data_IF_861033957738
#
_entry.id   IF_861033957738
#
_cell.length_a   1.000
_cell.length_b   1.000
_cell.length_c   1.000
_cell.angle_alpha   90.00
_cell.angle_beta   90.00
_cell.angle_gamma   90.00
#
_symmetry.space_group_name_H-M   'P 1'
#
loop_
_entity.id
_entity.type
_entity.pdbx_description
1 polymer ?
#
# COMPACT_ATOMS: atom_id res chain seq x y z
N UNK A 1 10.53 -32.99 -16.04
CA UNK A 1 9.71 -32.27 -16.16
C UNK A 1 10.16 -30.64 -16.19
N UNK A 2 10.11 -29.71 -17.26
CA UNK A 2 10.81 -28.39 -17.22
C UNK A 2 9.43 -27.70 -16.46
N UNK A 3 10.05 -27.24 -15.44
CA UNK A 3 9.47 -26.50 -14.49
C UNK A 3 8.93 -24.72 -15.41
N UNK A 4 7.45 -24.28 -15.13
CA UNK A 4 7.10 -22.79 -15.50
C UNK A 4 8.29 -21.89 -15.66
N UNK A 5 9.04 -21.83 -14.40
CA UNK A 5 10.37 -20.83 -14.32
C UNK A 5 11.30 -21.40 -15.22
N UNK A 6 11.50 -22.91 -15.37
CA UNK A 6 12.57 -23.44 -16.80
C UNK A 6 11.96 -22.74 -17.78
N UNK A 7 10.56 -22.76 -18.25
CA UNK A 7 9.94 -22.35 -19.10
C UNK A 7 10.42 -20.95 -19.65
N UNK A 8 10.10 -20.24 -18.74
CA UNK A 8 10.03 -18.41 -18.47
C UNK A 8 11.90 -18.17 -18.64
N UNK A 9 12.70 -19.04 -18.00
CA UNK A 9 14.07 -18.54 -18.36
C UNK A 9 14.35 -18.77 -19.55
N UNK A 10 13.95 -19.90 -20.42
CA UNK A 10 14.59 -20.11 -21.92
C UNK A 10 13.86 -19.56 -22.69
N UNK A 11 12.67 -19.13 -22.71
CA UNK A 11 11.88 -17.95 -23.30
C UNK A 11 12.51 -17.08 -23.35
N UNK A 12 12.87 -16.26 -22.39
CA UNK A 12 13.49 -14.74 -22.05
C UNK A 12 14.96 -15.06 -22.53
N UNK A 13 15.73 -15.68 -22.72
CA UNK A 13 16.84 -15.95 -23.25
C UNK A 13 16.68 -16.16 -25.08
N UNK A 14 15.74 -16.80 -25.25
CA UNK A 14 15.69 -16.68 -26.68
C UNK A 14 15.00 -15.20 -27.04
N UNK A 15 13.80 -14.66 -26.82
CA UNK A 15 13.42 -12.86 -26.70
C UNK A 15 14.73 -12.15 -27.24
N UNK A 16 15.90 -12.08 -25.77
CA UNK A 16 16.78 -11.01 -25.65
C UNK A 16 17.65 -11.35 -27.02
N UNK A 17 17.55 -12.71 -27.34
CA UNK A 17 18.43 -13.01 -28.96
C UNK A 17 18.04 -12.48 -29.80
N UNK A 18 16.69 -12.47 -30.01
CA UNK A 18 15.68 -11.37 -30.99
C UNK A 18 15.47 -9.60 -30.85
N UNK A 19 16.70 -9.51 -29.61
CA UNK A 19 15.98 -7.64 -29.51
C UNK A 19 14.59 -7.19 -29.32
N UNK A 20 13.59 -8.74 -28.25
CA UNK A 20 12.27 -8.13 -27.92
C UNK A 20 12.44 -7.72 -26.99
N UNK A 21 11.46 -6.01 -26.54
CA UNK A 21 11.30 -5.34 -25.56
C UNK A 21 10.74 -6.63 -24.24
N UNK A 22 10.41 -7.27 -24.35
CA UNK A 22 10.45 -8.13 -23.30
C UNK A 22 11.15 -8.95 -22.58
N UNK A 23 12.55 -8.11 -22.15
CA UNK A 23 13.85 -8.59 -21.34
C UNK A 23 13.10 -8.55 -19.72
N UNK A 24 13.13 -9.64 -19.03
CA UNK A 24 12.60 -9.83 -17.37
C UNK A 24 13.89 -9.22 -17.31
N UNK A 25 13.98 -8.20 -16.28
CA UNK A 25 14.70 -7.46 -15.44
C UNK A 25 15.56 -8.29 -14.77
N UNK A 26 16.61 -8.22 -14.60
CA UNK A 26 18.05 -8.63 -13.76
C UNK A 26 17.23 -9.46 -12.58
N UNK A 27 16.82 -8.61 -11.68
CA UNK A 27 16.31 -8.67 -10.00
C UNK A 27 15.37 -9.72 -10.24
N UNK A 28 14.21 -9.69 -11.58
CA UNK A 28 13.47 -10.96 -11.46
C UNK A 28 14.18 -12.38 -12.25
N UNK A 29 15.19 -12.07 -12.73
CA UNK A 29 15.43 -13.10 -13.22
C UNK A 29 16.53 -13.55 -12.17
N UNK A 30 17.20 -13.22 -11.60
CA UNK A 30 17.96 -13.49 -10.42
C UNK A 30 17.22 -14.45 -8.91
N UNK A 31 15.82 -14.04 -9.03
CA UNK A 31 14.39 -14.10 -7.93
C UNK A 31 14.18 -15.59 -8.36
N UNK A 32 13.91 -15.90 -9.74
CA UNK A 32 13.59 -16.51 -10.05
C UNK A 32 14.70 -17.84 -10.19
N UNK A 33 16.15 -17.95 -9.95
CA UNK A 33 16.82 -18.43 -10.16
C UNK A 33 17.17 -19.31 -8.57
N UNK A 34 16.78 -18.68 -7.52
CA UNK A 34 16.03 -18.81 -6.49
C UNK A 34 15.09 -20.48 -6.34
N UNK A 35 15.76 -21.71 -6.36
CA UNK A 35 14.98 -22.89 -6.00
C UNK A 35 15.34 -23.27 -4.61
N UNK A 36 14.03 -23.03 -3.89
CA UNK A 36 13.19 -23.50 -2.83
C UNK A 36 13.73 -25.11 -2.12
N UNK A 37 14.10 -25.84 -1.35
CA UNK A 37 14.68 -26.91 -1.23
C UNK A 37 13.38 -27.49 -1.43
N UNK A 38 13.85 -28.85 -1.66
CA UNK A 38 12.72 -30.20 -1.71
C UNK A 38 12.18 -30.30 -1.02
N UNK A 39 10.63 -30.62 -1.30
CA UNK A 39 10.27 -30.52 0.03
C UNK A 39 8.79 -29.52 1.12
N UNK A 40 10.33 -28.07 0.77
CA UNK A 40 9.53 -27.15 1.38
C UNK A 40 8.07 -26.88 0.93
N UNK A 41 7.25 -25.92 1.80
CA UNK A 41 6.44 -25.02 1.60
C UNK A 41 6.55 -23.23 2.25
N UNK A 42 5.58 -22.64 1.52
CA UNK A 42 5.30 -21.35 2.25
C UNK A 42 5.12 -21.17 4.20
N UNK A 43 5.45 -22.22 4.32
CA UNK A 43 5.11 -22.15 6.09
C UNK A 43 6.90 -22.72 6.39
N UNK A 44 7.83 -22.59 5.59
CA UNK A 44 9.31 -22.56 5.86
C UNK A 44 10.05 -21.85 5.27
N UNK A 45 9.04 -20.53 5.14
CA UNK A 45 9.82 -19.19 4.62
C UNK A 45 10.01 -18.66 5.86
N UNK A 46 11.57 -18.53 5.87
CA UNK A 46 12.16 -17.39 7.44
C UNK A 46 12.20 -15.93 7.72
N UNK A 47 11.91 -15.40 6.01
CA UNK A 47 11.78 -13.95 6.24
C UNK A 47 10.64 -13.96 5.35
N UNK A 48 9.80 -12.73 5.75
CA UNK A 48 8.62 -12.24 4.83
C UNK A 48 8.57 -10.92 4.70
N UNK A 49 8.87 -10.63 3.57
CA UNK A 49 8.65 -8.91 3.21
C UNK A 49 7.51 -8.26 2.75
N UNK A 50 6.97 -7.09 3.39
CA UNK A 50 5.58 -6.57 3.14
C UNK A 50 6.59 -5.23 2.41
N UNK A 51 6.15 -5.72 1.19
CA UNK A 51 6.21 -3.95 0.47
C UNK A 51 4.94 -3.22 0.03
N UNK A 52 4.61 -2.18 0.56
CA UNK A 52 3.53 -1.26 0.72
C UNK A 52 3.38 -0.27 -0.04
N UNK A 53 2.51 -0.39 -0.90
CA UNK A 53 2.34 0.56 -1.95
C UNK A 53 1.05 1.44 -1.73
N UNK A 54 0.87 2.81 -2.75
CA UNK A 54 -0.14 3.60 -2.19
C UNK A 54 -0.93 3.67 -3.57
N UNK A 55 -1.99 3.96 -3.43
CA UNK A 55 -3.13 4.06 -4.01
C UNK A 55 -3.11 3.75 -5.71
N UNK A 56 -3.36 3.13 -5.73
CA UNK A 56 -3.56 1.92 -7.89
C UNK A 56 -4.38 1.03 -7.07
N UNK A 57 -5.75 1.20 -7.99
CA UNK A 57 -6.46 -0.07 -8.20
C UNK A 57 -6.15 -1.51 -9.03
N UNK A 58 -6.72 -2.52 -8.68
CA UNK A 58 -5.74 -3.48 -9.60
C UNK A 58 -6.20 -3.18 -10.80
N UNK A 59 -7.33 -3.34 -11.05
CA UNK A 59 -7.59 -2.98 -13.37
C UNK A 59 -6.89 -1.97 -13.81
N UNK A 60 -6.62 -1.28 -12.61
CA UNK A 60 -5.52 0.39 -13.11
C UNK A 60 -3.85 -0.25 -13.75
N UNK A 61 -3.48 -1.15 -12.74
CA UNK A 61 -2.33 -1.23 -12.88
C UNK A 61 -2.16 -3.02 -13.77
N UNK A 62 -3.25 -3.66 -13.28
CA UNK A 62 -3.24 -5.17 -14.24
C UNK A 62 -4.15 -5.52 -14.82
N UNK A 63 -5.52 -4.58 -14.93
CA UNK A 63 -6.76 -4.68 -15.58
C UNK A 63 -6.58 -5.42 -16.77
N UNK A 64 -5.34 -5.14 -18.01
CA UNK A 64 -4.97 -5.91 -18.96
C UNK A 64 -4.09 -6.60 -18.87
N UNK A 65 -3.57 -7.43 -17.94
CA UNK A 65 -2.53 -8.17 -17.70
C UNK A 65 -3.44 -9.74 -18.70
N UNK A 66 -2.73 -10.44 -19.23
CA UNK A 66 -3.00 -11.38 -19.52
C UNK A 66 -3.11 -12.84 -18.70
N UNK A 67 -4.37 -13.36 -18.62
CA UNK A 67 -4.49 -14.27 -17.29
C UNK A 67 -4.82 -14.05 -15.98
N UNK A 68 -4.72 -12.69 -16.04
CA UNK A 68 -6.45 -11.98 -14.49
C UNK A 68 -7.66 -12.07 -15.55
N UNK A 69 -8.97 -11.96 -14.80
CA UNK A 69 -10.50 -11.85 -14.86
C UNK A 69 -10.17 -10.45 -15.66
N UNK A 70 -9.25 -9.49 -14.89
CA UNK A 70 -9.52 -7.95 -15.54
C UNK A 70 -10.58 -7.53 -16.49
N UNK A 71 -9.91 -6.81 -17.53
CA UNK A 71 -11.34 -6.47 -18.54
C UNK A 71 -11.86 -7.44 -19.64
N UNK A 72 -11.73 -8.28 -19.75
CA UNK A 72 -11.82 -9.51 -20.33
C UNK A 72 -13.24 -10.70 -19.23
N UNK A 73 -13.18 -10.46 -18.29
CA UNK A 73 -13.88 -11.41 -17.25
C UNK A 73 -15.07 -11.44 -17.98
N UNK A 74 -15.88 -12.85 -18.87
CA UNK A 74 -16.67 -13.36 -18.99
C UNK A 74 -17.90 -13.37 -17.94
N UNK A 75 -17.95 -13.21 -16.74
CA UNK A 75 -18.56 -13.03 -15.37
C UNK A 75 -18.61 -12.00 -14.61
N UNK A 76 -18.03 -11.13 -15.62
CA UNK A 76 -18.31 -9.42 -15.10
C UNK A 76 -20.04 -8.93 -14.83
N UNK A 77 -20.03 -8.58 -13.54
CA UNK A 77 -21.38 -7.81 -13.36
C UNK A 77 -21.80 -7.10 -14.43
N UNK A 78 -23.30 -7.29 -14.83
CA UNK A 78 -23.87 -6.68 -15.88
C UNK A 78 -24.92 -5.74 -15.30
N UNK A 79 -24.90 -4.42 -15.44
CA UNK A 79 -25.21 -3.40 -14.80
C UNK A 79 -26.71 -3.31 -16.10
N UNK A 80 -27.41 -2.17 -15.37
CA UNK A 80 -29.31 -2.31 -15.65
C UNK A 80 -29.15 -1.87 -16.97
N UNK A 81 -28.07 -1.37 -17.72
CA UNK A 81 -28.27 -0.80 -19.05
C UNK A 81 -27.76 -2.19 -19.87
N UNK A 82 -27.29 -3.10 -19.38
CA UNK A 82 -26.94 -4.10 -19.94
C UNK A 82 -25.51 -4.20 -20.46
N UNK A 83 -24.76 -3.10 -20.25
CA UNK A 83 -23.19 -2.76 -20.30
C UNK A 83 -22.38 -3.59 -18.99
N UNK A 84 -21.35 -3.71 -19.22
CA UNK A 84 -20.16 -4.18 -18.58
C UNK A 84 -20.19 -3.53 -17.03
N UNK A 85 -19.53 -3.75 -15.92
CA UNK A 85 -19.56 -2.78 -14.85
C UNK A 85 -18.45 -1.99 -15.13
N UNK A 86 -17.29 -2.19 -16.27
CA UNK A 86 -16.01 -1.40 -16.38
C UNK A 86 -15.98 -0.13 -17.34
N UNK A 87 -17.77 -0.49 -17.89
CA UNK A 87 -18.37 0.79 -18.55
C UNK A 87 -19.37 1.93 -17.82
N UNK A 88 -18.96 2.92 -17.51
CA UNK A 88 -19.13 3.37 -16.68
C UNK A 88 -19.92 5.00 -17.14
N UNK A 89 -21.06 5.48 -16.23
CA UNK A 89 -21.53 6.67 -17.36
C UNK A 89 -21.22 7.90 -16.22
N UNK A 90 -21.02 9.01 -16.68
CA UNK A 90 -21.05 10.61 -16.32
C UNK A 90 -22.78 10.75 -15.74
N UNK A 91 -22.46 12.05 -15.49
CA UNK A 91 -24.14 12.78 -14.54
C UNK A 91 -25.06 13.11 -15.94
N UNK A 92 -24.30 13.23 -17.12
CA UNK A 92 -24.94 13.29 -17.87
C UNK A 92 -25.58 12.08 -19.29
N UNK A 93 -25.00 10.74 -18.60
CA UNK A 93 -25.29 10.07 -19.55
C UNK A 93 -24.83 8.90 -20.14
N UNK A 94 -23.92 9.84 -20.79
CA UNK A 94 -22.46 9.22 -21.69
C UNK A 94 -21.94 8.01 -20.60
N UNK A 95 -21.58 7.04 -21.50
CA UNK A 95 -20.78 6.16 -21.31
C UNK A 95 -19.66 5.96 -21.85
N UNK A 96 -18.70 5.67 -20.78
CA UNK A 96 -16.83 5.84 -21.01
C UNK A 96 -16.35 4.10 -20.99
N UNK A 97 -15.67 3.89 -21.74
CA UNK A 97 -14.86 3.10 -21.55
C UNK A 97 -13.41 3.10 -20.71
N UNK A 98 -13.31 2.16 -20.28
CA UNK A 98 -11.60 2.16 -19.63
C UNK A 98 -10.80 2.35 -21.10
N UNK A 99 -9.69 3.57 -20.50
CA UNK A 99 -8.58 3.76 -21.78
C UNK A 99 -7.30 4.10 -21.02
N UNK A 100 -6.42 3.88 -22.08
CA UNK A 100 -5.00 3.31 -22.05
C UNK A 100 -4.68 4.54 -21.28
N UNK A 101 -3.58 4.91 -20.36
CA UNK A 101 -2.59 6.55 -20.04
C UNK A 101 -1.24 6.01 -19.99
N UNK A 102 -0.83 6.54 -21.39
CA UNK A 102 0.46 6.20 -21.32
C UNK A 102 1.36 6.79 -20.57
N UNK A 103 2.05 6.24 -19.52
CA UNK A 103 2.98 7.02 -18.55
C UNK A 103 4.27 7.92 -19.38
N UNK A 104 4.45 7.41 -20.63
CA UNK A 104 5.57 8.07 -21.13
C UNK A 104 5.45 9.67 -22.44
N UNK A 105 3.93 9.41 -22.46
CA UNK A 105 3.25 10.48 -23.32
C UNK A 105 2.68 11.71 -22.65
N UNK A 106 2.07 11.04 -21.58
CA UNK A 106 1.61 11.91 -20.59
C UNK A 106 1.93 12.48 -19.50
N UNK A 107 1.51 13.42 -18.46
CA UNK A 107 2.28 13.54 -17.51
C UNK A 107 1.25 12.82 -16.07
N UNK A 108 0.29 11.68 -16.16
CA UNK A 108 -0.20 11.07 -15.67
C UNK A 108 0.12 10.56 -14.09
N UNK A 109 1.66 10.74 -13.46
CA UNK A 109 2.02 10.41 -12.09
C UNK A 109 2.19 11.94 -11.61
N UNK A 110 1.73 12.81 -12.23
CA UNK A 110 2.04 14.26 -11.54
C UNK A 110 0.12 15.03 -11.68
N UNK A 111 -0.44 14.32 -11.70
CA UNK A 111 -2.31 14.47 -12.15
C UNK A 111 -2.56 14.52 -10.51
N UNK A 112 -1.77 14.63 -9.62
CA UNK A 112 -2.42 14.02 -8.32
C UNK A 112 -3.29 12.92 -7.90
N UNK A 113 -4.43 12.79 -6.74
CA UNK A 113 -4.57 11.78 -6.36
C UNK A 113 -6.25 11.99 -6.67
N UNK A 114 -7.01 10.43 -6.90
CA UNK A 114 -8.36 11.12 -7.08
C UNK A 114 -8.82 10.86 -6.11
N UNK A 115 -10.54 10.97 -5.63
CA UNK A 115 -11.03 11.16 -4.54
C UNK A 115 -11.38 9.87 -3.96
N UNK A 116 -10.44 9.20 -2.87
CA UNK A 116 -10.38 8.17 -2.25
C UNK A 116 -10.59 8.13 -0.61
N UNK A 117 -11.47 9.07 -0.16
CA UNK A 117 -12.45 9.07 1.19
C UNK A 117 -13.33 8.05 1.54
N UNK A 118 -13.62 7.71 2.77
CA UNK A 118 -14.53 7.01 3.20
C UNK A 118 -15.64 7.17 2.27
N UNK A 119 -16.42 8.37 2.03
CA UNK A 119 -17.07 9.41 1.45
C UNK A 119 -17.30 8.98 0.11
N UNK A 120 -16.29 8.87 -0.53
CA UNK A 120 -16.10 9.26 -1.82
C UNK A 120 -16.23 7.47 -2.30
N UNK A 121 -15.57 6.46 -1.35
CA UNK A 121 -15.40 4.89 -1.73
C UNK A 121 -16.67 4.33 -1.46
N UNK A 122 -17.78 5.03 -0.41
CA UNK A 122 -18.91 4.61 -0.39
C UNK A 122 -20.31 4.79 -1.28
N UNK A 123 -20.32 6.05 -1.80
CA UNK A 123 -20.73 6.50 -2.86
C UNK A 123 -20.55 6.21 -4.23
N UNK A 124 -19.05 5.77 -4.56
CA UNK A 124 -18.79 5.04 -6.02
C UNK A 124 -19.10 3.92 -5.93
N UNK A 125 -19.10 3.21 -4.85
CA UNK A 125 -19.71 1.78 -4.73
C UNK A 125 -21.13 1.57 -4.89
N UNK A 126 -21.71 2.75 -4.43
CA UNK A 126 -23.21 2.74 -5.02
C UNK A 126 -24.24 1.75 -4.10
N UNK A 127 -24.56 1.46 -2.80
CA UNK A 127 -25.38 0.14 -2.43
C UNK A 127 -24.56 -1.21 -2.59
N UNK A 128 -23.45 -1.23 -3.10
CA UNK A 128 -23.17 -2.29 -4.58
C UNK A 128 -23.76 -2.43 -5.53
N UNK A 129 -24.10 -1.59 -6.34
CA UNK A 129 -24.63 -1.27 -7.56
C UNK A 129 -23.05 -1.53 -8.54
N UNK A 130 -21.69 -0.27 -8.18
CA UNK A 130 -20.92 0.05 -8.56
C UNK A 130 -20.55 0.49 -10.24
N UNK A 131 -21.46 1.46 -10.06
CA UNK A 131 -22.33 2.84 -11.29
C UNK A 131 -21.80 4.06 -11.15
N UNK A 132 -21.07 4.20 -10.21
CA UNK A 132 -20.59 5.97 -9.70
C UNK A 132 -19.34 6.36 -9.67
N UNK A 133 -18.58 5.48 -10.53
CA UNK A 133 -16.87 5.69 -10.35
C UNK A 133 -16.94 6.68 -10.93
N UNK A 134 -16.94 7.04 -12.43
CA UNK A 134 -16.70 8.55 -12.87
C UNK A 134 -17.94 9.82 -12.03
N UNK A 135 -18.85 9.34 -12.06
CA UNK A 135 -19.41 10.69 -11.16
C UNK A 135 -18.74 11.42 -9.73
N UNK A 136 -18.29 10.62 -9.09
CA UNK A 136 -17.80 10.47 -7.79
C UNK A 136 -16.02 10.59 -8.07
N UNK A 137 -15.32 10.13 -8.31
CA UNK A 137 -13.58 9.71 -8.67
C UNK A 137 -13.60 10.47 -10.33
N UNK A 138 -14.00 11.03 -11.23
CA UNK A 138 -13.95 11.58 -11.83
C UNK A 138 -13.79 10.81 -13.40
N UNK A 139 -13.68 10.58 -14.35
CA UNK A 139 -13.18 10.04 -15.58
C UNK A 139 -11.95 9.39 -15.67
N UNK A 140 -10.84 10.19 -15.19
CA UNK A 140 -9.54 9.41 -14.49
C UNK A 140 -9.58 8.19 -13.85
N UNK A 141 -10.74 7.84 -13.16
CA UNK A 141 -11.38 6.44 -12.39
C UNK A 141 -10.88 5.36 -13.45
N UNK A 142 -11.27 5.36 -14.86
CA UNK A 142 -11.06 4.31 -15.90
C UNK A 142 -9.80 4.36 -16.45
N UNK A 143 -8.88 5.42 -16.58
CA UNK A 143 -7.79 5.02 -16.63
C UNK A 143 -6.61 3.87 -16.25
N UNK A 144 -6.32 2.95 -17.16
CA UNK A 144 -5.16 2.08 -16.78
C UNK A 144 -3.77 1.78 -17.74
N UNK A 145 -3.32 0.98 -17.16
CA UNK A 145 -1.20 1.21 -17.45
C UNK A 145 -1.40 -0.36 -18.07
N UNK A 146 -1.17 -0.34 -19.48
CA UNK A 146 -0.61 -1.80 -20.14
C UNK A 146 1.02 -2.31 -19.81
N UNK A 147 1.45 -3.08 -20.17
CA UNK A 147 2.87 -3.50 -20.37
C UNK A 147 4.01 -2.87 -20.01
N UNK A 148 3.93 -1.89 -21.49
CA UNK A 148 4.55 -0.85 -21.53
C UNK A 148 4.68 0.41 -20.48
N UNK A 149 3.70 0.55 -20.16
CA UNK A 149 3.96 1.88 -18.97
C UNK A 149 4.88 1.39 -17.43
N UNK A 150 4.48 -0.47 -17.24
CA UNK A 150 5.09 -0.58 -15.50
C UNK A 150 5.38 -1.75 -16.40
N UNK A 151 6.59 -1.82 -16.85
CA UNK A 151 6.86 -3.20 -17.26
C UNK A 151 7.79 -4.14 -16.14
N UNK A 152 8.16 -3.81 -15.39
CA UNK A 152 8.82 -4.37 -14.11
C UNK A 152 7.83 -5.09 -13.52
N UNK A 153 6.54 -4.66 -13.13
CA UNK A 153 5.41 -4.83 -12.46
C UNK A 153 4.70 -6.24 -13.52
N UNK A 154 4.43 -5.84 -14.49
CA UNK A 154 3.64 -7.32 -15.25
C UNK A 154 5.06 -7.82 -15.67
N UNK A 155 6.27 -7.82 -15.56
CA UNK A 155 7.00 -9.02 -15.62
C UNK A 155 7.06 -10.00 -14.05
N UNK A 156 6.83 -9.14 -12.95
CA UNK A 156 7.23 -10.11 -11.60
C UNK A 156 5.39 -10.72 -11.40
N UNK A 157 4.56 -9.88 -11.96
CA UNK A 157 3.29 -11.03 -12.19
C UNK A 157 3.42 -12.41 -12.92
N UNK A 158 3.99 -11.71 -14.28
CA UNK A 158 4.08 -13.11 -14.95
C UNK A 158 5.97 -14.37 -14.13
N UNK A 159 6.57 -13.88 -13.74
CA UNK A 159 7.36 -14.82 -12.91
C UNK A 159 7.04 -15.30 -11.84
N UNK A 160 6.23 -14.56 -10.80
CA UNK A 160 5.38 -14.96 -9.55
C UNK A 160 3.76 -15.16 -9.52
N UNK A 161 3.72 -15.27 -8.37
CA UNK A 161 1.72 -15.43 -8.22
C UNK A 161 1.31 -13.87 -7.81
N UNK A 162 0.28 -13.71 -8.80
CA UNK A 162 -0.62 -12.49 -8.60
C UNK A 162 -1.85 -12.88 -7.96
N UNK A 163 -2.67 -11.88 -7.50
CA UNK A 163 -3.76 -12.11 -6.44
C UNK A 163 -5.01 -11.38 -7.54
N UNK A 164 -5.63 -11.59 -8.34
CA UNK A 164 -6.62 -10.53 -9.08
C UNK A 164 -8.27 -10.69 -8.28
N UNK A 165 -7.96 -11.40 -7.03
CA UNK A 165 -8.84 -11.22 -6.32
C UNK A 165 -8.91 -10.84 -5.06
N UNK A 166 -8.19 -10.02 -4.70
CA UNK A 166 -7.23 -9.37 -3.32
C UNK A 166 -8.21 -7.92 -3.07
N UNK A 167 -8.81 -7.75 -2.35
CA UNK A 167 -9.34 -6.12 -2.26
C UNK A 167 -8.66 -5.41 -0.47
N UNK A 168 -9.11 -4.38 -0.66
CA UNK A 168 -8.52 -3.67 0.76
C UNK A 168 -9.30 -3.75 1.45
N UNK A 169 -8.61 -4.17 2.95
CA UNK A 169 -10.01 -4.47 4.14
C UNK A 169 -11.18 -3.54 4.19
N UNK A 170 -11.13 -2.00 3.85
CA UNK A 170 -11.74 -1.54 4.07
C UNK A 170 -12.17 -0.35 2.77
N UNK A 171 -12.88 -0.12 2.29
CA UNK A 171 -13.46 1.33 1.42
C UNK A 171 -13.54 2.34 1.98
N UNK A 172 -12.36 3.08 2.56
CA UNK A 172 -11.74 4.08 3.33
C UNK A 172 -10.59 4.58 2.46
N UNK A 173 -10.15 5.18 3.22
CA UNK A 173 -8.68 6.12 2.81
C UNK A 173 -7.17 5.69 3.22
N UNK A 174 -6.38 6.10 2.96
CA UNK A 174 -4.92 5.28 3.29
C UNK A 174 -4.96 4.88 5.06
N UNK A 175 -5.10 5.82 5.70
CA UNK A 175 -4.63 5.40 7.18
C UNK A 175 -5.57 4.15 7.57
N UNK A 176 -7.08 4.02 7.65
CA UNK A 176 -7.23 3.10 7.84
C UNK A 176 -7.33 1.58 7.43
N UNK A 177 -6.79 1.75 6.26
CA UNK A 177 -6.43 0.42 5.42
C UNK A 177 -5.24 0.31 6.01
N UNK A 178 -3.52 1.36 6.35
CA UNK A 178 -2.55 0.61 6.91
C UNK A 178 -2.60 0.39 8.28
N UNK A 179 -3.82 0.85 9.22
CA UNK A 179 -4.55 -0.01 10.09
C UNK A 179 -5.03 -1.48 10.26
N UNK A 180 -5.57 -1.47 9.20
CA UNK A 180 -6.05 -3.01 9.36
C UNK A 180 -4.84 -3.91 8.32
N UNK A 181 -3.67 -3.23 8.02
CA UNK A 181 -2.57 -4.14 7.67
C UNK A 181 -1.74 -4.45 8.96
N UNK A 182 -1.61 -3.09 9.74
CA UNK A 182 -0.42 -3.38 11.13
C UNK A 182 -1.40 -4.14 12.24
N UNK A 183 -2.69 -4.37 12.18
CA UNK A 183 -3.60 -4.43 13.49
C UNK A 183 -4.73 -5.16 13.38
N UNK A 184 -4.69 -5.62 11.91
CA UNK A 184 -6.59 -6.11 11.43
C UNK A 184 -7.95 -5.88 11.99
N UNK A 185 -7.49 -4.60 12.45
CA UNK A 185 -9.34 -3.54 12.73
C UNK A 185 -8.58 -2.52 12.72
N UNK A 186 -9.91 -1.36 12.35
CA UNK A 186 -10.06 0.14 12.98
C UNK A 186 -11.00 0.34 13.88
N UNK A 187 -10.97 -0.42 14.86
CA UNK A 187 -11.39 -0.17 15.51
C UNK A 187 -11.10 -0.98 17.37
N UNK A 188 -10.64 -0.45 18.27
CA UNK A 188 -10.67 -1.07 19.55
C UNK A 188 -11.13 -2.63 19.66
N UNK A 189 -12.41 -2.51 19.75
CA UNK A 189 -13.35 -4.15 19.68
C UNK A 189 -14.36 -4.26 18.45
N UNK A 190 -14.88 -5.11 18.59
CA UNK A 190 -15.80 -5.35 16.99
C UNK A 190 -16.86 -5.48 17.56
N UNK A 191 -17.42 -4.18 18.19
CA UNK A 191 -18.88 -4.12 18.58
C UNK A 191 -19.63 -3.00 18.35
N UNK A 192 -20.92 -2.71 17.79
CA UNK A 192 -21.58 -1.51 18.02
C UNK A 192 -21.33 0.16 18.55
N UNK A 193 -20.87 -0.05 19.84
CA UNK A 193 -20.66 0.48 20.82
C UNK A 193 -18.95 1.77 20.51
N UNK A 194 -18.50 1.01 20.08
CA UNK A 194 -16.99 1.67 19.47
C UNK A 194 -17.24 1.68 17.56
N UNK A 195 -16.22 3.24 17.80
CA UNK A 195 -16.40 4.05 16.37
C UNK A 195 -14.85 3.73 15.68
N UNK A 196 -15.08 3.19 14.48
CA UNK A 196 -14.19 2.81 13.55
C UNK A 196 -13.87 3.98 13.33
N UNK A 197 -12.25 4.29 12.75
CA UNK A 197 -11.39 4.77 12.56
C UNK A 197 -11.87 4.84 10.67
N UNK A 198 -12.44 5.44 10.40
CA UNK A 198 -12.76 5.19 8.67
C UNK A 198 -11.75 6.59 7.92
N UNK A 199 -12.17 7.40 8.84
CA UNK A 199 -11.13 8.58 7.79
C UNK A 199 -9.75 9.12 8.27
N UNK A 200 -8.95 9.75 7.51
CA UNK A 200 -7.52 9.81 7.61
C UNK A 200 -7.49 10.50 9.28
N UNK A 201 -7.89 11.18 9.35
CA UNK A 201 -8.07 12.56 10.94
C UNK A 201 -8.09 11.70 12.07
N UNK A 202 -8.97 10.62 11.80
CA UNK A 202 -9.51 10.00 13.16
C UNK A 202 -7.84 8.89 13.92
N UNK A 203 -6.85 9.34 12.96
CA UNK A 203 -5.53 8.76 13.37
C UNK A 203 -4.73 9.67 12.58
N UNK A 204 -3.80 10.41 13.27
CA UNK A 204 -2.90 11.43 12.56
C UNK A 204 -2.12 11.77 13.42
N UNK A 205 -0.58 11.64 13.52
CA UNK A 205 0.14 11.84 14.68
C UNK A 205 0.50 13.30 14.50
N UNK A 206 0.51 14.11 13.28
CA UNK A 206 1.11 15.26 13.74
C UNK A 206 -0.12 16.49 14.15
N UNK A 207 -1.69 15.72 14.12
CA UNK A 207 -2.33 16.73 15.01
C UNK A 207 -2.46 16.15 16.24
N UNK A 208 -1.91 15.27 16.56
CA UNK A 208 -1.81 14.26 18.30
C UNK A 208 -3.28 13.22 18.18
N UNK A 209 -3.71 13.13 16.98
CA UNK A 209 -4.90 12.02 17.03
C UNK A 209 -4.17 10.83 17.29
N UNK A 210 -4.27 10.29 18.46
CA UNK A 210 -3.77 8.71 17.96
C UNK A 210 -4.79 7.69 18.52
N UNK A 211 -4.65 6.07 18.14
CA UNK A 211 -4.86 4.94 18.23
C UNK A 211 -4.67 4.39 18.85
N UNK A 212 -5.12 3.11 19.95
CA UNK A 212 -4.27 2.54 21.14
C UNK A 212 -4.89 1.43 21.38
N UNK A 213 -4.67 0.67 20.14
CA UNK A 213 -5.12 -1.24 20.42
C UNK A 213 -4.10 -2.30 19.58
N UNK A 214 -3.29 -3.30 20.12
CA UNK A 214 -2.56 -3.97 19.73
C UNK A 214 -2.48 -4.27 18.06
N UNK A 215 -0.93 -4.35 18.14
CA UNK A 215 -0.20 -4.43 16.50
C UNK A 215 0.24 -5.77 16.15
N UNK A 216 0.15 -5.98 14.81
CA UNK A 216 0.91 -7.14 14.95
C UNK A 216 2.67 -7.39 15.11
N UNK A 217 3.11 -5.72 15.04
CA UNK A 217 4.73 -5.95 15.35
C UNK A 217 5.09 -6.16 17.32
N UNK A 218 3.67 -6.07 17.85
CA UNK A 218 3.60 -6.57 19.19
C UNK A 218 3.81 -7.88 19.06
N UNK A 219 2.78 -8.26 18.54
CA UNK A 219 2.87 -9.65 18.98
C UNK A 219 3.89 -10.54 18.15
N UNK A 220 5.07 -9.91 17.31
CA UNK A 220 6.37 -10.62 16.77
C UNK A 220 7.15 -10.42 18.36
N UNK A 221 7.14 -8.92 18.68
CA UNK A 221 7.74 -8.61 19.83
C UNK A 221 8.00 -9.69 20.98
N UNK A 222 6.11 -9.70 21.47
CA UNK A 222 6.14 -10.85 22.77
C UNK A 222 6.10 -12.25 22.08
N UNK A 223 6.82 -12.69 20.97
CA UNK A 223 6.91 -13.91 20.49
C UNK A 223 8.85 -14.31 19.77
N UNK A 224 9.27 -13.09 20.26
CA UNK A 224 11.03 -13.12 20.04
C UNK A 224 10.90 -13.90 18.40
N UNK A 225 10.38 -13.32 17.98
CA UNK A 225 10.34 -12.94 16.09
C UNK A 225 11.09 -11.62 15.89
N UNK A 226 11.44 -12.14 14.45
CA UNK A 226 12.11 -11.08 14.61
C UNK A 226 11.61 -9.96 13.45
N UNK A 227 11.29 -8.91 13.62
CA UNK A 227 10.64 -7.75 13.07
C UNK A 227 11.26 -6.43 12.78
N UNK A 228 11.33 -5.78 11.07
CA UNK A 228 11.48 -4.33 11.44
C UNK A 228 11.25 -3.43 9.84
N UNK A 229 10.18 -1.94 10.55
CA UNK A 229 10.03 -1.16 9.30
C UNK A 229 10.74 0.12 8.69
N UNK A 230 10.94 -0.22 7.18
CA UNK A 230 11.83 0.54 6.81
C UNK A 230 11.19 1.48 6.35
N UNK A 231 11.93 2.68 6.25
CA UNK A 231 11.12 4.16 5.75
C UNK A 231 12.15 5.07 5.58
N UNK A 232 11.81 6.37 5.32
CA UNK A 232 12.68 7.38 5.17
C UNK A 232 12.97 7.91 6.22
N UNK A 233 11.91 8.83 6.09
CA UNK A 233 11.46 9.64 7.73
C UNK A 233 10.42 9.51 8.13
N UNK A 234 10.29 9.56 9.60
CA UNK A 234 8.72 9.92 10.39
C UNK A 234 7.61 10.77 9.79
N UNK A 235 6.54 10.64 9.52
CA UNK A 235 5.20 11.63 9.09
C UNK A 235 5.59 12.45 10.65
N UNK A 236 5.48 12.19 11.46
CA UNK A 236 5.30 12.53 12.81
C UNK A 236 6.20 13.99 12.97
N UNK A 237 7.27 13.89 12.68
CA UNK A 237 8.37 14.93 12.52
C UNK A 237 7.66 16.43 11.24
N UNK A 238 7.16 16.26 10.83
CA UNK A 238 6.54 17.73 10.11
C UNK A 238 7.49 18.21 9.03
N UNK A 239 8.20 17.19 8.06
CA UNK A 239 9.79 18.00 7.72
C UNK A 239 8.85 19.14 6.52
N UNK A 240 9.90 20.67 6.73
CA UNK A 240 8.97 21.08 5.61
C UNK A 240 8.46 20.76 4.27
N UNK A 241 7.48 21.09 3.98
CA UNK A 241 6.87 21.21 2.72
C UNK A 241 8.01 21.05 1.31
N UNK A 242 7.77 20.27 0.18
CA UNK A 242 8.27 20.89 -0.79
C UNK A 242 9.58 19.91 -0.90
N UNK A 243 10.48 20.02 -1.52
CA UNK A 243 12.15 18.78 -1.58
C UNK A 243 12.28 18.19 -0.44
N UNK A 244 11.96 18.79 0.60
CA UNK A 244 12.81 17.45 1.70
C UNK A 244 11.34 16.65 1.74
N UNK A 245 10.15 16.38 2.57
CA UNK A 245 8.82 16.02 2.42
C UNK A 245 9.06 14.98 0.88
N UNK A 246 9.30 15.50 -0.04
CA UNK A 246 8.89 14.92 -1.40
C UNK A 246 10.01 14.04 -1.55
N UNK A 247 11.52 13.63 -1.35
CA UNK A 247 12.16 12.74 -1.18
C UNK A 247 12.57 11.76 -0.04
N UNK A 248 12.29 12.52 1.55
CA UNK A 248 12.20 11.93 2.64
C UNK A 248 11.01 11.17 3.32
N UNK A 249 9.71 11.83 2.84
CA UNK A 249 8.79 11.93 3.55
C UNK A 249 8.09 10.38 3.40
N UNK A 250 7.34 9.75 4.09
CA UNK A 250 6.67 8.55 4.48
C UNK A 250 5.49 9.01 4.08
N UNK A 251 4.64 9.97 3.76
CA UNK A 251 3.49 10.77 3.86
C UNK A 251 2.26 9.72 4.49
N UNK A 252 3.05 9.61 5.92
CA UNK A 252 1.92 8.68 6.78
C UNK A 252 1.42 7.45 6.35
N UNK A 253 2.55 6.83 5.60
CA UNK A 253 2.04 5.30 5.55
C UNK A 253 2.45 4.23 6.43
N UNK A 254 3.22 4.43 7.24
CA UNK A 254 3.88 3.75 8.46
C UNK A 254 3.00 4.03 9.37
N UNK A 255 1.36 3.55 9.31
CA UNK A 255 0.50 3.72 10.27
C UNK A 255 0.83 3.23 12.43
N UNK A 256 2.15 2.71 12.51
CA UNK A 256 2.24 2.54 13.46
C UNK A 256 2.81 3.76 13.78
N UNK A 257 2.82 4.87 13.38
CA UNK A 257 3.36 6.13 14.29
C UNK A 257 1.75 6.52 14.67
N UNK A 258 0.47 6.27 14.53
CA UNK A 258 -0.82 6.55 14.99
C UNK A 258 -1.25 5.91 15.94
N UNK A 259 -0.06 4.44 16.47
CA UNK A 259 -0.56 4.02 17.58
C UNK A 259 0.32 4.61 18.96
N UNK A 260 -0.53 5.20 20.00
CA UNK A 260 0.08 5.33 21.32
C UNK A 260 1.24 4.66 21.67
N UNK A 261 1.09 3.05 21.50
CA UNK A 261 2.07 1.99 22.35
C UNK A 261 3.46 2.12 21.29
N UNK A 262 3.76 2.33 20.08
CA UNK A 262 4.91 2.47 19.30
C UNK A 262 5.06 4.42 19.91
N UNK A 263 4.63 4.73 20.44
CA UNK A 263 5.36 6.48 21.25
C UNK A 263 6.41 6.92 19.80
N UNK A 264 5.61 6.73 18.80
CA UNK A 264 6.56 7.94 17.82
C UNK A 264 7.66 9.34 18.07
N UNK A 265 6.64 9.85 19.01
CA UNK A 265 7.51 10.80 19.70
C UNK A 265 9.23 10.79 20.65
N UNK A 266 9.27 9.06 20.48
CA UNK A 266 10.68 8.96 21.03
C UNK A 266 11.57 8.60 19.88
N UNK A 267 11.18 8.13 19.31
CA UNK A 267 11.80 8.08 18.21
C UNK A 267 13.69 8.32 18.20
N UNK A 268 14.03 7.69 17.01
CA UNK A 268 15.92 8.53 16.87
C UNK A 268 15.95 10.13 16.12
N UNK A 269 14.62 10.58 16.04
CA UNK A 269 14.50 11.98 15.37
C UNK A 269 14.35 12.81 16.38
N UNK A 270 13.07 12.50 17.23
CA UNK A 270 12.98 13.10 18.46
C UNK A 270 13.67 13.32 19.39
N UNK A 271 14.63 11.99 19.76
CA UNK A 271 15.58 12.44 20.51
C UNK A 271 16.66 12.89 20.49
N UNK A 272 16.90 13.34 18.58
CA UNK A 272 17.52 14.38 18.31
C UNK A 272 17.38 15.85 18.44
N UNK A 273 16.36 16.17 17.62
CA UNK A 273 16.04 17.58 17.81
C UNK A 273 14.72 17.87 19.24
N UNK A 274 14.40 17.21 19.58
CA UNK A 274 13.17 16.98 20.98
C UNK A 274 11.76 17.39 20.07
N UNK A 275 10.49 17.41 21.02
CA UNK A 275 9.26 17.39 20.60
C UNK A 275 8.61 19.42 20.89
N UNK A 276 8.81 20.03 19.66
CA UNK A 276 7.93 21.61 19.37
C UNK A 276 6.82 21.66 19.55
N UNK A 277 5.93 20.00 19.51
CA UNK A 277 4.68 20.23 19.41
C UNK A 277 4.37 19.47 20.86
N UNK A 278 4.90 19.10 21.77
CA UNK A 278 4.10 19.03 22.85
C UNK A 278 3.91 20.44 23.62
N UNK A 279 3.17 20.60 24.68
CA UNK A 279 3.24 21.49 25.57
C UNK A 279 3.34 21.18 27.38
N UNK A 280 4.56 21.82 27.76
CA UNK A 280 5.19 22.37 26.93
C UNK A 280 6.12 21.93 25.92
N UNK A 281 6.89 22.46 25.01
CA UNK A 281 7.78 21.60 24.37
C UNK A 281 8.75 21.08 24.84
N UNK A 282 9.41 19.79 24.19
CA UNK A 282 10.31 19.16 25.13
C UNK A 282 11.62 19.08 24.19
N UNK A 283 12.54 19.65 25.10
CA UNK A 283 14.52 19.45 24.40
C UNK A 283 14.63 18.16 24.14
N UNK A 284 15.37 17.72 22.87
CA UNK A 284 16.49 16.48 23.15
C UNK A 284 16.61 15.79 24.02
N UNK A 285 17.13 16.60 25.47
CA UNK A 285 17.46 15.88 26.36
C UNK A 285 16.09 15.15 26.80
N UNK A 286 15.49 15.91 27.39
CA UNK A 286 13.99 15.77 27.79
C UNK A 286 13.56 14.20 27.45
N UNK A 287 13.10 14.24 25.85
CA UNK A 287 12.61 13.07 24.85
C UNK A 287 13.91 12.37 24.95
N UNK A 288 15.21 12.23 25.37
CA UNK A 288 16.22 10.97 25.65
C UNK A 288 15.67 10.52 26.79
N UNK A 289 15.56 11.07 28.28
CA UNK A 289 15.15 11.03 29.32
C UNK A 289 14.10 10.18 29.59
N UNK A 290 12.83 10.55 28.95
CA UNK A 290 11.87 10.01 28.85
C UNK A 290 12.42 8.60 27.87
N UNK A 291 12.59 8.18 26.71
CA UNK A 291 12.90 6.89 26.29
C UNK A 291 13.97 6.36 27.27
N UNK A 292 14.85 6.89 27.98
CA UNK A 292 15.67 6.13 28.92
C UNK A 292 15.15 5.09 30.11
N UNK A 293 13.73 5.84 30.56
CA UNK A 293 12.79 5.02 31.65
C UNK A 293 12.25 3.78 31.16
N UNK A 294 12.13 3.57 29.61
CA UNK A 294 11.54 2.59 29.04
C UNK A 294 11.88 1.17 28.99
N UNK A 295 11.36 -0.26 29.47
CA UNK A 295 11.32 -0.81 29.07
C UNK A 295 12.08 -1.51 27.65
N UNK A 296 13.06 -2.18 27.85
CA UNK A 296 13.65 -2.73 26.74
C UNK A 296 12.83 -3.38 25.29
N UNK A 297 11.45 -3.88 26.06
CA UNK A 297 10.47 -4.27 25.02
C UNK A 297 9.91 -3.15 24.11
N UNK A 298 9.66 -1.87 25.08
CA UNK A 298 9.49 -0.74 24.49
C UNK A 298 9.92 0.00 23.42
N UNK A 299 11.13 0.17 24.19
CA UNK A 299 12.75 0.72 23.73
C UNK A 299 12.28 0.05 22.10
N UNK A 300 11.72 -1.37 21.90
CA UNK A 300 12.52 -2.33 20.58
C UNK A 300 10.84 -1.70 19.60
N UNK A 301 10.01 -1.84 20.41
CA UNK A 301 8.98 -1.45 19.19
C UNK A 301 9.20 0.06 18.85
N UNK A 302 9.52 1.08 19.87
CA UNK A 302 10.40 2.23 18.42
C UNK A 302 11.36 2.36 18.01
N UNK A 303 11.98 1.65 18.50
CA UNK A 303 13.49 1.38 17.23
C UNK A 303 13.21 0.52 15.83
N UNK A 304 12.54 -0.54 15.87
CA UNK A 304 12.29 -1.15 14.88
C UNK A 304 11.02 -0.64 14.09
N UNK A 305 9.73 -0.08 14.53
CA UNK A 305 9.02 1.18 13.67
C UNK A 305 9.79 1.59 13.12
N UNK A 306 10.45 2.43 13.76
CA UNK A 306 10.44 4.17 13.34
C UNK A 306 12.52 3.90 12.59
N UNK A 307 12.36 3.07 11.71
CA UNK A 307 14.05 3.06 11.61
C UNK A 307 14.23 4.12 10.15
N UNK A 308 14.32 5.42 10.76
CA UNK A 308 14.79 6.42 9.56
C UNK A 308 16.12 5.82 9.01
N UNK A 309 16.37 6.53 7.60
CA UNK A 309 17.67 6.04 7.20
C UNK A 309 18.58 6.84 7.53
#
# INVERSE_FOLDING_TARGET
>A
MDSRRDFLKKASLLAATFGASNVIPMSIQKAMAINAAPGTTFYDAEHVVFLMQENRSFDHMFGKLKGVRGFNNPRAKTLPNKNKVWLQNDNNGNTFAPFHVDINKTKITWQGGLPHSWSDQVAARNKGKYDKWVPVKTLMSLGYYQREDVPFYYAMADAFTICDHHFCSSLTGTTPNRLFFWTGSIRPEQNANNVAAVNNSQAESRDNVFVDWHTFPELLEDNDVSWKVYQNEVWTANLPEGETDDWLGNYGDNALEYVKRHRVKLSAYFRKNGDETSKPALTADEVLAKYNQLSQREKNLINKAFTTN
#
